data_IF_635649440442
#
_entry.id   IF_635649440442
#
_cell.length_a   1.000
_cell.length_b   1.000
_cell.length_c   1.000
_cell.angle_alpha   90.00
_cell.angle_beta   90.00
_cell.angle_gamma   90.00
#
_symmetry.space_group_name_H-M   'P 1'
#
loop_
_entity.id
_entity.type
_entity.pdbx_description
1 polymer ?
#
# COMPACT_ATOMS: atom_id res chain seq x y z
N UNK A 1 -5.77 6.29 1.39
CA UNK A 1 -5.50 5.93 2.54
C UNK A 1 -6.00 6.28 3.87
N UNK A 2 -6.73 5.22 4.91
CA UNK A 2 -7.41 5.72 6.32
C UNK A 2 -6.36 6.59 6.96
N UNK A 3 -5.23 6.07 7.20
CA UNK A 3 -4.13 6.85 8.01
C UNK A 3 -2.87 6.17 7.49
N UNK A 4 -1.66 7.36 7.70
CA UNK A 4 -0.37 6.74 7.70
C UNK A 4 0.26 5.70 8.58
N UNK A 5 1.32 5.30 8.24
CA UNK A 5 2.46 4.26 9.00
C UNK A 5 3.47 5.34 9.05
N UNK A 6 3.83 4.90 10.74
CA UNK A 6 5.36 5.53 11.35
C UNK A 6 6.51 4.92 9.89
N UNK A 7 7.22 5.46 9.75
CA UNK A 7 8.26 4.49 9.45
C UNK A 7 9.29 4.15 10.23
N UNK A 8 9.96 3.09 9.84
CA UNK A 8 10.52 2.17 11.24
C UNK A 8 12.08 1.68 10.12
N UNK A 9 12.80 2.52 10.55
CA UNK A 9 14.19 1.54 9.91
C UNK A 9 14.68 0.85 10.45
N UNK A 10 15.64 -0.06 9.49
CA UNK A 10 15.78 -1.14 9.72
C UNK A 10 16.90 -1.64 8.60
N UNK A 11 17.70 -2.60 9.05
CA UNK A 11 19.03 -3.20 8.30
C UNK A 11 18.76 -3.43 7.09
N UNK A 12 17.52 -3.53 6.29
CA UNK A 12 17.69 -4.24 5.16
C UNK A 12 17.06 -3.13 4.06
N UNK A 13 17.29 -1.52 4.95
CA UNK A 13 18.01 -0.59 3.68
C UNK A 13 19.34 -1.17 3.57
N UNK A 14 20.04 -1.55 4.30
CA UNK A 14 21.09 -1.69 3.43
C UNK A 14 21.38 -2.01 1.64
N UNK A 15 20.20 -3.43 1.80
CA UNK A 15 20.05 -3.80 0.20
C UNK A 15 19.68 -2.39 -0.43
N UNK A 16 19.10 -1.57 -0.16
CA UNK A 16 18.68 -0.62 -0.94
C UNK A 16 20.11 0.28 -1.21
N UNK A 17 20.65 0.41 -0.25
CA UNK A 17 22.00 1.15 -0.33
C UNK A 17 23.19 0.21 -1.53
N UNK A 18 23.31 -1.27 -1.76
CA UNK A 18 23.66 -2.00 -2.15
C UNK A 18 23.35 -1.54 -3.69
N UNK A 19 22.11 -1.60 -4.05
CA UNK A 19 21.29 -1.50 -5.10
C UNK A 19 21.77 0.25 -5.54
N UNK A 20 21.81 1.08 -4.91
CA UNK A 20 22.58 2.35 -5.23
C UNK A 20 24.02 2.59 -5.64
N UNK A 21 24.80 1.82 -4.78
CA UNK A 21 26.02 0.90 -5.07
C UNK A 21 26.46 0.89 -6.37
N UNK A 22 25.53 -0.52 -6.99
CA UNK A 22 25.76 -0.91 -7.88
C UNK A 22 25.02 -0.22 -9.33
N UNK A 23 23.90 0.81 -9.06
CA UNK A 23 23.72 1.57 -10.33
C UNK A 23 24.67 2.62 -10.55
N UNK A 24 25.00 3.28 -9.34
CA UNK A 24 26.11 4.55 -9.12
C UNK A 24 27.69 4.38 -9.73
N UNK A 25 28.16 3.08 -8.51
CA UNK A 25 29.46 3.04 -8.54
C UNK A 25 29.83 2.08 -9.52
N UNK A 26 28.96 1.04 -10.37
CA UNK A 26 29.42 0.28 -10.94
C UNK A 26 28.58 0.34 -12.39
N UNK A 27 27.10 0.34 -12.86
CA UNK A 27 26.41 0.56 -13.84
C UNK A 27 26.77 1.55 -14.76
N UNK A 28 26.60 2.79 -14.27
CA UNK A 28 27.11 4.75 -14.38
C UNK A 28 28.27 4.37 -14.85
N UNK A 29 29.36 4.08 -14.29
CA UNK A 29 30.30 4.15 -14.86
C UNK A 29 31.20 2.93 -15.70
N UNK A 30 30.32 2.11 -16.21
CA UNK A 30 30.92 1.49 -16.84
C UNK A 30 31.22 1.49 -18.43
N UNK A 31 31.11 2.95 -18.69
CA UNK A 31 32.00 3.52 -20.02
C UNK A 31 33.40 3.87 -20.02
N UNK A 32 34.09 3.44 -18.69
CA UNK A 32 35.34 3.96 -18.42
C UNK A 32 35.85 2.43 -18.53
N UNK A 33 35.25 1.52 -19.45
CA UNK A 33 36.05 0.38 -19.80
C UNK A 33 36.73 -0.59 -19.00
N UNK A 34 36.26 -0.66 -17.77
CA UNK A 34 36.84 -1.36 -16.94
C UNK A 34 36.47 -2.99 -16.87
N UNK A 35 37.06 -4.27 -16.79
CA UNK A 35 36.43 -5.19 -16.74
C UNK A 35 35.61 -5.80 -15.92
N UNK A 36 34.53 -6.68 -15.84
CA UNK A 36 33.49 -6.62 -14.76
C UNK A 36 34.27 -7.45 -13.91
N UNK A 37 34.63 -6.90 -12.58
CA UNK A 37 35.32 -7.84 -11.54
C UNK A 37 34.92 -7.63 -10.14
N UNK A 38 34.72 -8.42 -8.92
CA UNK A 38 34.60 -7.99 -7.85
C UNK A 38 35.26 -6.84 -7.16
N UNK A 39 36.04 -6.69 -7.44
CA UNK A 39 37.09 -5.27 -7.20
C UNK A 39 36.77 -3.72 -7.95
N UNK A 40 35.35 -3.94 -8.74
CA UNK A 40 34.55 -2.63 -8.60
C UNK A 40 33.67 -2.51 -7.61
N UNK A 41 33.40 -3.56 -6.91
CA UNK A 41 32.83 -3.28 -5.27
C UNK A 41 33.31 -3.15 -4.11
N UNK A 42 34.68 -2.74 -4.26
CA UNK A 42 35.72 -2.64 -3.30
C UNK A 42 35.25 -1.33 -2.47
N UNK A 43 34.63 -0.35 -2.75
CA UNK A 43 34.29 1.03 -1.88
C UNK A 43 33.01 0.51 -0.61
N UNK A 44 32.40 -0.66 -1.28
CA UNK A 44 31.18 -1.34 -0.12
C UNK A 44 31.75 -2.79 0.54
N UNK A 45 32.33 -3.28 0.87
CA UNK A 45 33.23 -4.29 1.25
C UNK A 45 31.85 -5.32 1.54
N UNK A 46 30.70 -5.35 2.36
CA UNK A 46 29.47 -6.22 2.48
C UNK A 46 29.05 -6.48 1.36
N UNK A 47 29.06 -5.78 0.20
CA UNK A 47 28.10 -5.85 -1.27
C UNK A 47 29.17 -6.63 -1.90
N UNK A 48 30.95 -6.49 -1.50
CA UNK A 48 31.64 -6.93 -2.56
C UNK A 48 31.93 -8.50 -2.15
N UNK A 49 31.69 -8.75 -0.64
CA UNK A 49 31.93 -10.11 0.09
C UNK A 49 30.60 -10.75 -0.73
N UNK A 50 29.46 -9.70 -0.53
CA UNK A 50 27.97 -10.95 -1.64
C UNK A 50 28.42 -10.99 -2.56
N UNK A 51 29.22 -10.13 -3.67
CA UNK A 51 29.25 -10.40 -5.16
C UNK A 51 30.85 -11.30 -5.52
N UNK A 52 31.60 -11.33 -4.68
CA UNK A 52 32.57 -12.84 -4.42
C UNK A 52 31.83 -13.72 -3.98
N UNK A 53 30.94 -14.15 -3.23
CA UNK A 53 30.16 -15.22 -2.78
C UNK A 53 29.41 -15.85 -3.95
N UNK A 54 28.51 -14.74 -4.41
CA UNK A 54 27.52 -15.17 -5.51
C UNK A 54 28.42 -15.50 -6.84
N UNK A 55 29.64 -14.75 -7.32
CA UNK A 55 30.14 -14.95 -8.49
C UNK A 55 31.47 -16.15 -8.35
N UNK A 56 31.90 -16.40 -7.44
CA UNK A 56 32.90 -17.14 -7.68
C UNK A 56 32.89 -18.78 -6.44
N UNK A 57 32.60 -18.83 -5.30
CA UNK A 57 32.53 -19.74 -4.72
C UNK A 57 31.65 -20.95 -5.37
N UNK A 58 32.57 -21.86 -4.92
CA UNK A 58 31.83 -22.96 -6.20
C UNK A 58 30.70 -23.79 -4.92
N UNK A 59 30.39 -23.24 -4.23
CA UNK A 59 28.97 -23.58 -3.26
C UNK A 59 28.08 -22.45 -3.30
N UNK A 60 28.18 -21.67 -4.39
CA UNK A 60 26.75 -20.05 -4.30
C UNK A 60 25.93 -21.11 -4.95
N UNK A 61 25.19 -20.71 -4.19
CA UNK A 61 23.47 -20.64 -4.65
C UNK A 61 22.82 -20.25 -5.56
N UNK A 62 22.11 -20.86 -6.76
CA UNK A 62 21.69 -20.83 -7.78
C UNK A 62 21.29 -19.38 -7.87
N UNK A 63 20.38 -19.09 -6.92
CA UNK A 63 19.94 -17.72 -7.43
C UNK A 63 20.69 -16.30 -7.52
N UNK A 64 21.87 -16.60 -5.99
CA UNK A 64 23.16 -16.01 -5.96
C UNK A 64 23.83 -15.99 -7.43
N UNK A 65 23.99 -16.92 -8.26
CA UNK A 65 24.94 -16.87 -9.39
C UNK A 65 24.22 -16.21 -10.32
N UNK A 66 22.68 -16.56 -10.36
CA UNK A 66 21.53 -15.39 -11.15
C UNK A 66 22.10 -14.26 -11.16
N UNK A 67 21.71 -13.39 -9.41
CA UNK A 67 22.40 -11.60 -9.23
C UNK A 67 23.25 -11.68 -9.98
N UNK A 68 24.64 -12.16 -9.68
CA UNK A 68 25.79 -11.70 -10.17
C UNK A 68 25.79 -11.54 -11.44
N UNK A 69 25.45 -12.93 -12.29
CA UNK A 69 25.42 -12.50 -13.86
C UNK A 69 24.54 -11.59 -14.18
N UNK A 70 23.28 -11.20 -13.68
CA UNK A 70 22.38 -10.37 -13.99
C UNK A 70 22.76 -8.72 -13.83
N UNK A 71 23.66 -8.40 -12.49
CA UNK A 71 24.08 -7.67 -12.48
C UNK A 71 25.74 -7.26 -13.64
N UNK A 72 26.04 -8.19 -13.85
CA UNK A 72 27.07 -8.41 -15.08
C UNK A 72 26.92 -8.11 -16.63
N UNK A 73 25.44 -8.50 -16.43
CA UNK A 73 24.99 -8.12 -17.93
C UNK A 73 24.34 -7.13 -18.32
N UNK A 74 23.33 -6.13 -17.09
CA UNK A 74 23.48 -5.12 -17.15
C UNK A 74 24.55 -3.78 -17.23
N UNK A 75 25.49 -4.75 -16.44
CA UNK A 75 26.84 -3.59 -16.78
C UNK A 75 27.70 -3.66 -17.99
N UNK A 76 27.35 -4.59 -18.97
CA UNK A 76 28.00 -4.70 -20.39
C UNK A 76 27.16 -3.97 -20.95
N UNK A 77 25.95 -3.77 -20.95
CA UNK A 77 25.23 -2.95 -21.78
C UNK A 77 24.90 -1.64 -21.32
N UNK A 78 25.51 -1.10 -20.19
CA UNK A 78 25.54 -0.05 -20.06
C UNK A 78 27.24 1.16 -20.49
N UNK A 79 27.90 0.07 -20.97
CA UNK A 79 29.69 0.08 -21.42
C UNK A 79 29.13 1.32 -22.76
N UNK A 80 27.94 0.96 -23.84
CA UNK A 80 27.26 1.55 -24.44
C UNK A 80 27.00 3.11 -24.66
N UNK A 81 26.43 3.11 -23.54
CA UNK A 81 26.05 4.55 -22.95
C UNK A 81 26.81 5.71 -23.50
N UNK A 82 25.60 6.44 -24.01
CA UNK A 82 26.75 8.43 -23.80
C UNK A 82 26.18 8.82 -22.54
N UNK A 83 27.08 9.66 -21.95
CA UNK A 83 26.92 10.45 -21.05
C UNK A 83 25.29 10.63 -20.92
N UNK A 84 24.74 11.10 -21.72
CA UNK A 84 23.83 11.96 -21.91
C UNK A 84 22.32 10.96 -21.37
N UNK A 85 22.78 9.35 -21.84
CA UNK A 85 21.87 8.29 -21.48
C UNK A 85 21.80 8.20 -19.91
N UNK A 86 23.20 8.34 -20.17
CA UNK A 86 23.50 7.57 -18.33
C UNK A 86 23.18 8.72 -17.05
N UNK A 87 23.14 9.97 -17.84
CA UNK A 87 22.53 11.69 -17.42
C UNK A 87 20.72 10.94 -16.95
N UNK A 88 20.19 10.70 -18.29
CA UNK A 88 18.39 10.45 -17.73
C UNK A 88 18.09 9.13 -17.23
N UNK A 89 19.21 7.77 -17.17
CA UNK A 89 18.82 6.64 -16.57
C UNK A 89 18.73 7.44 -14.86
N UNK A 90 20.01 8.26 -14.57
CA UNK A 90 20.16 8.32 -13.42
C UNK A 90 19.07 9.72 -12.80
N UNK A 91 18.68 10.79 -13.11
CA UNK A 91 17.26 10.96 -13.46
C UNK A 91 15.64 9.73 -12.99
N UNK A 92 16.00 9.11 -13.75
CA UNK A 92 15.05 7.97 -13.58
C UNK A 92 14.95 7.21 -12.17
N UNK A 93 15.97 6.72 -11.97
CA UNK A 93 16.27 6.07 -11.11
C UNK A 93 16.09 6.91 -9.61
N UNK A 94 16.83 7.96 -9.61
CA UNK A 94 16.47 8.85 -8.53
C UNK A 94 14.47 9.64 -8.26
N UNK A 95 14.16 9.90 -9.54
CA UNK A 95 12.72 10.10 -10.07
C UNK A 95 12.25 9.01 -9.20
N UNK A 96 12.32 7.37 -9.49
CA UNK A 96 11.56 6.07 -8.96
C UNK A 96 11.58 6.02 -7.32
N UNK A 97 12.66 6.56 -6.44
CA UNK A 97 13.08 6.19 -5.68
C UNK A 97 12.73 7.14 -4.40
N UNK A 98 12.26 8.64 -4.93
CA UNK A 98 11.44 9.97 -4.87
C UNK A 98 10.18 9.69 -4.70
N UNK A 99 9.96 8.52 -3.52
CA UNK A 99 8.22 8.20 -3.21
C UNK A 99 7.44 9.38 -2.95
N UNK A 100 7.83 10.42 -2.07
CA UNK A 100 7.59 11.57 -1.47
C UNK A 100 6.88 12.07 -2.20
N UNK A 101 7.90 12.61 -3.21
CA UNK A 101 7.72 13.28 -4.35
C UNK A 101 6.68 12.73 -5.59
N UNK A 102 6.84 11.32 -5.57
CA UNK A 102 6.22 11.14 -6.40
C UNK A 102 4.41 11.08 -6.03
N UNK A 103 4.54 10.89 -5.09
CA UNK A 103 2.66 10.77 -4.50
C UNK A 103 2.32 12.20 -4.37
N UNK A 104 3.09 13.52 -4.43
CA UNK A 104 2.82 14.54 -4.46
C UNK A 104 2.24 15.61 -5.57
N UNK A 105 2.81 14.26 -7.04
CA UNK A 105 2.99 14.56 -8.21
C UNK A 105 3.76 15.91 -8.40
N UNK A 106 4.72 15.58 -7.71
CA UNK A 106 5.83 16.83 -7.45
C UNK A 106 6.09 16.74 -9.18
N UNK A 107 6.62 17.86 -9.86
CA UNK A 107 7.38 17.74 -11.67
C UNK A 107 8.65 17.33 -11.40
N UNK A 108 9.51 17.82 -10.36
CA UNK A 108 11.34 17.47 -10.75
C UNK A 108 10.93 15.70 -10.39
N UNK A 109 10.18 14.63 -9.78
CA UNK A 109 10.20 13.45 -9.69
C UNK A 109 10.00 12.68 -11.12
N UNK A 110 10.66 13.04 -11.86
CA UNK A 110 11.04 11.90 -13.22
C UNK A 110 10.82 10.68 -12.83
N UNK A 111 9.67 10.05 -13.06
CA UNK A 111 8.72 8.60 -12.57
C UNK A 111 9.61 8.16 -14.61
N UNK A 112 9.80 6.50 -13.94
CA UNK A 112 9.97 6.52 -15.50
C UNK A 112 9.55 4.56 -15.01
N UNK A 113 8.75 4.22 -15.93
CA UNK A 113 8.33 2.85 -16.54
C UNK A 113 9.33 2.21 -17.36
N UNK A 114 9.47 1.05 -16.97
CA UNK A 114 9.61 -0.09 -18.18
C UNK A 114 9.48 0.11 -19.66
N UNK A 115 8.07 0.26 -19.85
CA UNK A 115 7.48 0.95 -21.28
C UNK A 115 8.60 2.36 -21.63
N UNK A 116 9.07 3.32 -20.90
CA UNK A 116 9.46 4.56 -20.99
C UNK A 116 11.00 4.50 -21.20
N UNK A 117 11.68 3.08 -20.91
CA UNK A 117 13.05 2.79 -21.01
C UNK A 117 13.18 1.85 -22.15
N UNK A 118 12.22 1.35 -22.71
CA UNK A 118 12.07 0.31 -23.52
C UNK A 118 12.09 1.24 -25.15
N UNK A 119 11.68 2.22 -25.21
CA UNK A 119 11.56 3.21 -25.90
C UNK A 119 13.21 3.85 -26.56
N UNK A 120 13.38 3.94 -25.60
CA UNK A 120 15.44 3.87 -25.86
C UNK A 120 16.49 2.92 -25.63
N UNK A 121 16.06 2.42 -24.76
CA UNK A 121 16.85 1.28 -24.72
C UNK A 121 16.05 -0.53 -24.37
N UNK A 122 15.43 -0.75 -25.50
CA UNK A 122 14.59 -2.04 -25.07
C UNK A 122 15.16 -2.89 -24.27
N UNK A 123 16.34 -3.77 -25.12
CA UNK A 123 17.56 -5.08 -24.64
C UNK A 123 17.78 -4.86 -22.99
N UNK A 124 18.18 -3.48 -22.98
CA UNK A 124 18.32 -2.99 -21.47
C UNK A 124 17.32 -3.06 -20.41
N UNK A 125 15.87 -2.09 -20.66
CA UNK A 125 14.82 -2.61 -20.03
C UNK A 125 14.00 -4.01 -19.58
N UNK A 126 14.54 -4.75 -20.78
CA UNK A 126 13.88 -6.63 -20.47
C UNK A 126 15.03 -6.79 -19.31
N UNK A 127 16.97 -6.74 -19.50
CA UNK A 127 17.61 -7.19 -18.14
C UNK A 127 17.23 -6.39 -17.32
N UNK A 128 16.70 -5.14 -17.14
CA UNK A 128 16.59 -4.16 -15.53
C UNK A 128 15.21 -4.67 -15.29
N UNK A 129 14.08 -5.27 -15.91
CA UNK A 129 12.74 -5.72 -15.77
C UNK A 129 12.97 -7.37 -14.94
N UNK A 130 13.83 -7.75 -15.76
CA UNK A 130 14.13 -9.36 -14.50
C UNK A 130 14.97 -9.44 -13.77
N UNK A 131 15.94 -8.35 -13.66
CA UNK A 131 16.61 -8.15 -12.23
C UNK A 131 16.02 -7.60 -11.32
N UNK A 132 14.78 -6.35 -11.34
CA UNK A 132 14.24 -6.02 -10.64
C UNK A 132 13.06 -6.19 -9.72
N UNK A 133 12.19 -6.93 -10.69
CA UNK A 133 10.99 -7.75 -10.40
C UNK A 133 11.31 -8.94 -9.29
N UNK A 134 12.82 -9.63 -9.19
CA UNK A 134 13.12 -10.57 -8.55
C UNK A 134 14.26 -10.41 -7.49
N UNK A 135 14.20 -8.88 -7.04
CA UNK A 135 14.72 -9.01 -5.60
C UNK A 135 14.57 -8.70 -4.18
N UNK A 136 13.21 -8.57 -4.30
CA UNK A 136 12.48 -8.77 -3.26
C UNK A 136 11.86 -10.21 -2.98
N UNK A 137 12.56 -11.20 -3.39
CA UNK A 137 12.31 -12.83 -3.58
C UNK A 137 12.49 -13.72 -2.49
N UNK A 138 12.06 -14.27 -1.64
CA UNK A 138 12.61 -15.10 -0.52
C UNK A 138 13.94 -15.51 -1.02
N UNK A 139 13.98 -16.31 -2.20
CA UNK A 139 15.33 -17.11 -2.96
C UNK A 139 16.07 -16.00 -2.57
N UNK A 140 16.17 -14.81 -3.36
CA UNK A 140 17.45 -14.01 -2.74
C UNK A 140 17.57 -13.68 -1.31
N UNK A 141 16.86 -13.08 -0.85
CA UNK A 141 16.55 -12.59 0.56
C UNK A 141 17.08 -12.97 1.89
N UNK A 142 16.92 -14.52 1.63
CA UNK A 142 17.30 -15.65 2.24
C UNK A 142 18.56 -16.16 2.32
N UNK A 143 19.47 -15.62 1.18
CA UNK A 143 20.18 -16.49 1.07
C UNK A 143 21.72 -15.92 2.24
N UNK A 144 22.10 -16.68 3.11
CA UNK A 144 23.27 -16.24 4.28
C UNK A 144 23.69 -15.27 3.86
N UNK A 145 24.90 -15.42 3.03
CA UNK A 145 25.66 -14.15 2.75
C UNK A 145 25.44 -13.25 2.28
N UNK A 146 23.76 -12.94 1.97
CA UNK A 146 22.99 -11.60 1.47
C UNK A 146 22.67 -10.98 3.53
N UNK A 147 21.68 -12.26 3.70
CA UNK A 147 20.86 -11.75 4.71
C UNK A 147 21.57 -11.89 5.45
N UNK A 148 22.63 -11.54 5.85
CA UNK A 148 23.61 -11.77 6.75
C UNK A 148 24.66 -9.48 7.36
N UNK A 149 23.95 -9.42 5.98
CA UNK A 149 24.33 -8.14 5.96
C UNK A 149 23.41 -7.10 5.90
N UNK A 150 22.15 -7.66 4.97
CA UNK A 150 21.03 -6.86 5.27
C UNK A 150 19.75 -6.94 6.43
N UNK A 151 20.15 -7.94 7.21
CA UNK A 151 19.16 -8.71 8.02
C UNK A 151 18.06 -8.97 7.83
N UNK A 152 16.91 -9.85 8.32
CA UNK A 152 15.79 -10.04 8.22
C UNK A 152 14.50 -9.48 8.28
N UNK A 153 13.65 -10.12 6.87
CA UNK A 153 12.36 -9.14 6.99
C UNK A 153 11.29 -9.72 8.05
N UNK A 154 11.47 -10.71 8.54
CA UNK A 154 10.48 -10.72 9.43
C UNK A 154 10.55 -9.96 10.78
N UNK A 155 11.94 -9.99 10.93
CA UNK A 155 12.63 -8.89 11.99
C UNK A 155 12.15 -7.12 11.96
N UNK A 156 12.00 -7.06 10.46
CA UNK A 156 11.61 -5.77 10.23
C UNK A 156 10.04 -5.89 11.15
N UNK A 157 9.22 -6.73 10.11
CA UNK A 157 7.93 -7.19 10.15
C UNK A 157 7.19 -6.65 11.83
N UNK A 158 8.54 -7.52 12.57
CA UNK A 158 8.26 -7.13 13.71
C UNK A 158 8.07 -5.82 14.21
N UNK A 159 9.16 -5.27 14.26
CA UNK A 159 9.16 -4.32 14.64
C UNK A 159 8.13 -3.19 14.05
N UNK A 160 8.07 -3.20 12.67
CA UNK A 160 6.81 -2.56 11.81
C UNK A 160 5.65 -2.65 12.62
N UNK A 161 4.76 -3.66 13.25
CA UNK A 161 3.74 -4.11 13.92
C UNK A 161 3.87 -3.56 14.91
N UNK A 162 4.77 -3.50 15.97
CA UNK A 162 4.70 -3.05 17.36
C UNK A 162 4.70 -1.60 17.14
N UNK A 163 5.12 -1.25 16.22
CA UNK A 163 5.27 0.73 15.95
C UNK A 163 3.41 0.92 15.63
N UNK A 164 3.58 0.16 14.74
CA UNK A 164 2.15 0.34 13.74
C UNK A 164 0.99 -0.38 14.52
N UNK A 165 1.09 -0.26 15.41
CA UNK A 165 -0.28 -1.63 16.03
C UNK A 165 -1.27 -0.98 16.07
N UNK A 166 -2.23 -0.26 15.25
CA UNK A 166 -3.74 -0.11 15.21
C UNK A 166 -4.43 -1.15 14.76
N UNK A 167 -3.97 -2.59 14.41
CA UNK A 167 -4.60 -3.55 14.20
C UNK A 167 -5.19 -3.70 12.51
N UNK A 168 -5.38 -2.68 12.10
CA UNK A 168 -6.38 -2.76 10.83
C UNK A 168 -5.36 -2.15 8.91
N UNK A 169 -5.83 -3.07 8.48
CA UNK A 169 -5.37 -2.28 6.97
C UNK A 169 -5.60 -1.09 6.92
N UNK A 170 -4.75 -0.29 6.56
CA UNK A 170 -4.83 1.18 6.60
C UNK A 170 -5.67 1.58 4.98
N UNK A 171 -5.53 0.84 4.26
CA UNK A 171 -6.05 1.04 2.83
C UNK A 171 -7.56 0.74 2.59
N UNK A 172 -7.93 -0.44 3.23
CA UNK A 172 -9.52 -0.44 3.50
C UNK A 172 -10.12 0.42 4.93
N UNK A 173 -9.52 -0.61 6.07
CA UNK A 173 -10.43 -0.49 7.16
C UNK A 173 -10.97 -1.35 8.08
N UNK A 174 -11.25 -2.43 7.05
CA UNK A 174 -12.01 -3.25 7.24
C UNK A 174 -11.26 -4.45 7.88
N UNK A 175 -10.06 -5.19 6.79
CA UNK A 175 -9.41 -6.16 7.70
C UNK A 175 -8.79 -6.24 8.43
N UNK A 176 -8.36 -7.21 9.38
CA UNK A 176 -7.23 -6.85 10.29
C UNK A 176 -6.00 -7.09 9.49
N UNK A 177 -4.77 -6.72 10.03
CA UNK A 177 -3.28 -6.75 9.67
C UNK A 177 -2.96 -7.78 10.97
N UNK A 178 -2.07 -8.69 10.31
CA UNK A 178 -1.52 -9.66 11.22
C UNK A 178 -0.32 -9.11 12.19
N UNK A 179 -0.89 -8.61 13.65
CA UNK A 179 -0.05 -8.29 14.60
C UNK A 179 1.51 -8.72 15.10
N UNK A 180 2.05 -8.33 16.13
CA UNK A 180 3.63 -9.57 16.55
C UNK A 180 3.54 -10.68 17.55
N UNK A 181 1.74 -11.21 17.38
CA UNK A 181 1.67 -12.31 18.62
C UNK A 181 1.03 -13.27 16.81
N UNK A 182 1.42 -13.15 15.88
CA UNK A 182 1.65 -13.86 14.88
C UNK A 182 2.79 -14.74 14.33
N UNK A 183 2.61 -15.62 13.90
CA UNK A 183 3.63 -16.79 13.44
C UNK A 183 3.69 -16.04 11.98
N UNK A 184 2.73 -15.65 11.42
CA UNK A 184 2.52 -15.19 10.01
C UNK A 184 2.73 -13.40 9.87
N UNK A 185 3.39 -13.27 8.47
CA UNK A 185 3.24 -11.65 8.12
C UNK A 185 2.35 -11.28 6.75
N UNK A 186 1.54 -10.41 7.05
CA UNK A 186 1.24 -9.85 6.17
C UNK A 186 2.12 -9.56 5.12
N UNK A 187 2.03 -9.79 3.82
CA UNK A 187 2.85 -9.30 2.42
C UNK A 187 2.46 -7.81 2.30
N UNK A 188 4.11 -7.28 2.10
CA UNK A 188 4.12 -6.37 1.24
C UNK A 188 4.08 -5.61 0.22
N UNK A 189 2.91 -5.31 0.04
CA UNK A 189 2.60 -4.29 -1.00
C UNK A 189 3.93 -3.50 -1.76
N UNK A 190 3.87 -3.68 -3.23
CA UNK A 190 4.72 -3.01 -3.84
C UNK A 190 4.13 -1.39 -4.48
N UNK A 191 3.80 -0.39 -3.66
CA UNK A 191 3.00 0.89 -3.26
C UNK A 191 3.07 1.73 -5.54
N UNK A 192 4.65 1.36 -5.78
CA UNK A 192 4.68 1.26 -7.21
C UNK A 192 5.10 -0.11 -7.69
N UNK A 193 4.33 -0.87 -8.17
CA UNK A 193 4.23 -2.18 -9.18
C UNK A 193 5.56 -2.15 -9.48
N UNK A 194 5.85 -3.51 -9.05
CA UNK A 194 7.64 -3.78 -9.59
C UNK A 194 7.24 -4.16 -11.21
N UNK A 195 6.31 -4.68 -10.87
CA UNK A 195 6.00 -4.78 -12.55
C UNK A 195 6.47 -4.31 -13.80
N UNK A 196 5.95 -2.70 -13.58
CA UNK A 196 5.79 -1.49 -14.16
C UNK A 196 6.68 -0.35 -13.96
N UNK A 197 7.30 -0.34 -12.70
CA UNK A 197 8.19 0.26 -12.41
C UNK A 197 9.36 -0.33 -11.89
N UNK A 198 10.68 0.07 -12.61
CA UNK A 198 12.07 -0.18 -12.54
C UNK A 198 12.48 0.54 -10.87
N UNK A 199 13.76 0.10 -10.30
CA UNK A 199 14.76 0.82 -9.64
C UNK A 199 13.76 0.92 -7.88
N UNK A 200 12.78 0.82 -8.23
CA UNK A 200 12.01 0.91 -6.91
C UNK A 200 11.75 -0.63 -5.43
N UNK A 201 12.10 -1.28 -6.51
CA UNK A 201 11.65 -2.94 -6.12
C UNK A 201 11.67 -3.61 -4.43
N UNK A 202 13.00 -2.56 -4.31
CA UNK A 202 13.79 -2.92 -2.94
C UNK A 202 13.77 -1.70 -1.68
N UNK A 203 13.16 -1.07 -2.07
CA UNK A 203 13.00 0.27 -1.49
C UNK A 203 11.83 0.45 -0.66
N UNK A 204 12.15 0.45 1.09
CA UNK A 204 10.88 0.11 1.75
C UNK A 204 10.09 1.26 1.69
N UNK A 205 10.53 2.74 1.56
CA UNK A 205 9.34 3.62 1.24
C UNK A 205 8.48 2.75 0.46
N UNK A 206 8.37 2.01 -0.31
CA UNK A 206 7.52 1.70 -1.54
C UNK A 206 7.07 0.69 -1.09
N UNK A 207 7.77 -0.15 0.11
CA UNK A 207 6.99 -1.75 0.55
C UNK A 207 6.42 -1.27 1.67
N UNK A 208 5.21 -1.67 1.52
CA UNK A 208 3.87 -1.45 2.72
C UNK A 208 3.18 -2.38 3.03
N UNK A 209 2.88 -2.98 4.41
CA UNK A 209 2.34 -4.28 4.90
C UNK A 209 0.97 -3.79 4.72
N UNK A 210 0.30 -4.47 3.73
CA UNK A 210 -0.99 -4.19 3.58
C UNK A 210 -1.96 -6.09 3.63
N UNK A 211 -2.99 -5.94 4.13
CA UNK A 211 -4.47 -7.21 3.75
C UNK A 211 -4.14 -7.78 2.62
N UNK A 212 -4.38 -9.31 2.29
CA UNK A 212 -4.55 -9.75 0.87
C UNK A 212 -5.68 -9.27 0.23
N UNK A 213 -6.68 -8.97 0.87
CA UNK A 213 -7.54 -8.34 -0.54
C UNK A 213 -7.15 -6.97 -0.78
N UNK A 214 -6.84 -5.62 -0.19
CA UNK A 214 -6.20 -4.80 -0.63
C UNK A 214 -4.73 -4.91 -1.64
N UNK A 215 -3.60 -5.77 -1.08
CA UNK A 215 -2.70 -5.74 -2.24
C UNK A 215 -3.25 -6.54 -3.28
N UNK A 216 -3.40 -8.50 -2.93
CA UNK A 216 -3.21 -9.06 -4.18
C UNK A 216 -4.97 -9.07 -4.85
N UNK A 217 -6.10 -8.61 -3.96
CA UNK A 217 -7.25 -9.06 -4.79
C UNK A 217 -7.81 -7.54 -6.08
N UNK A 218 -7.53 -6.50 -5.25
CA UNK A 218 -7.80 -4.95 -5.49
C UNK A 218 -7.16 -4.47 -6.17
N UNK A 219 -5.75 -3.97 -5.97
CA UNK A 219 -4.65 -3.70 -6.32
C UNK A 219 -4.16 -4.28 -7.70
N UNK A 220 -3.29 -5.44 -7.18
CA UNK A 220 -2.52 -5.96 -7.89
C UNK A 220 -1.62 -4.79 -8.50
N UNK A 221 -1.54 -5.35 -9.71
CA UNK A 221 -0.14 -4.27 -10.59
C UNK A 221 -1.14 -3.23 -10.95
N UNK A 222 -2.27 -2.82 -10.66
CA UNK A 222 -3.02 -1.24 -11.16
C UNK A 222 -1.51 -0.63 -10.90
N UNK A 223 -1.45 0.64 -11.75
CA UNK A 223 -0.81 1.83 -11.53
C UNK A 223 -1.50 2.74 -10.97
N UNK A 224 -0.92 3.09 -9.79
CA UNK A 224 -0.70 3.88 -8.28
C UNK A 224 -0.86 5.14 -9.03
N UNK A 225 0.62 5.83 -9.63
CA UNK A 225 0.87 6.95 -9.90
C UNK A 225 0.32 7.96 -11.13
N UNK A 226 -0.51 6.82 -12.20
CA UNK A 226 -0.82 7.50 -12.87
C UNK A 226 -2.61 6.95 -13.29
N UNK A 227 -3.25 7.52 -14.05
CA UNK A 227 -5.22 7.57 -13.98
C UNK A 227 -4.95 6.34 -14.72
N UNK A 228 -6.26 5.59 -14.85
CA UNK A 228 -6.46 4.60 -15.84
C UNK A 228 -6.48 5.11 -17.46
N UNK A 229 -6.52 4.24 -18.34
CA UNK A 229 -6.28 5.08 -19.54
C UNK A 229 -7.49 5.11 -20.00
N UNK A 230 -7.48 6.71 -20.81
CA UNK A 230 -8.79 6.99 -21.13
C UNK A 230 -9.23 6.53 -22.47
N UNK A 231 -10.53 6.50 -23.02
CA UNK A 231 -10.86 6.07 -24.30
C UNK A 231 -9.78 6.73 -25.46
N UNK A 232 -8.81 7.16 -25.26
CA UNK A 232 -8.45 7.52 -26.15
C UNK A 232 -6.23 6.99 -25.70
N UNK A 233 -6.61 6.61 -24.83
CA UNK A 233 -5.31 5.44 -23.93
C UNK A 233 -4.18 6.29 -23.47
N UNK A 234 -4.91 7.81 -23.29
CA UNK A 234 -3.97 8.62 -22.71
C UNK A 234 -4.20 8.28 -20.80
N UNK A 235 -3.04 8.68 -20.16
CA UNK A 235 -2.20 8.55 -18.71
C UNK A 235 -2.01 9.85 -18.30
N UNK A 236 -2.59 10.18 -17.25
CA UNK A 236 -1.73 11.37 -16.39
C UNK A 236 -1.43 10.61 -14.92
N UNK A 237 -0.33 11.61 -14.83
CA UNK A 237 0.47 11.32 -13.20
C UNK A 237 -0.86 11.88 -12.25
N UNK A 238 -0.97 11.26 -11.28
CA UNK A 238 -1.72 11.56 -10.60
C UNK A 238 -1.47 11.76 -9.00
N UNK A 239 -1.62 12.52 -7.69
CA UNK A 239 -1.07 12.82 -6.77
C UNK A 239 -2.09 10.94 -6.05
N UNK A 240 -1.21 10.72 -4.76
CA UNK A 240 -1.57 9.52 -4.13
C UNK A 240 -1.45 10.09 -2.49
N UNK A 241 -1.55 8.72 -1.59
CA UNK A 241 -1.18 9.30 -0.25
C UNK A 241 0.20 8.83 -0.39
N UNK A 242 0.95 9.13 0.47
CA UNK A 242 2.10 9.09 0.64
C UNK A 242 2.31 7.37 2.05
N UNK A 243 2.34 6.71 2.03
CA UNK A 243 1.94 5.80 2.75
C UNK A 243 2.44 6.24 4.35
N UNK A 244 4.15 6.91 4.38
CA UNK A 244 4.50 7.03 5.44
C UNK A 244 4.26 8.49 6.34
N UNK A 245 3.97 9.05 7.13
CA UNK A 245 3.78 10.72 7.82
C UNK A 245 3.56 10.31 9.09
N UNK A 246 4.25 11.14 9.92
CA UNK A 246 3.64 11.63 11.50
C UNK A 246 3.14 12.45 11.00
N UNK A 247 2.68 12.81 10.13
CA UNK A 247 1.24 14.39 10.68
C UNK A 247 -0.30 13.41 10.41
N UNK A 248 -0.76 13.48 11.16
CA UNK A 248 -1.96 12.99 11.11
C UNK A 248 -3.07 13.60 9.86
N UNK A 249 -3.82 12.69 9.47
CA UNK A 249 -5.04 13.24 8.63
C UNK A 249 -6.31 12.53 9.04
N UNK A 250 -7.25 12.57 8.99
CA UNK A 250 -8.55 12.23 9.00
C UNK A 250 -9.04 11.98 7.56
N UNK A 251 -9.60 11.05 7.00
CA UNK A 251 -10.27 10.65 6.21
C UNK A 251 -12.02 10.60 6.55
N UNK A 252 -12.77 11.37 6.31
CA UNK A 252 -14.16 11.21 6.42
C UNK A 252 -14.79 10.65 5.69
N UNK A 253 -16.09 9.24 5.53
CA UNK A 253 -16.95 8.87 5.31
C UNK A 253 -18.25 9.18 5.47
N UNK A 254 -19.41 9.64 4.79
CA UNK A 254 -20.69 10.10 4.74
C UNK A 254 -21.13 9.20 4.28
N UNK A 255 -22.48 7.80 4.70
CA UNK A 255 -23.49 7.78 3.94
C UNK A 255 -24.48 8.02 4.04
N UNK A 256 -25.26 7.51 2.52
CA UNK A 256 -26.89 7.81 2.70
C UNK A 256 -27.25 6.72 2.02
N UNK A 257 -28.75 6.98 2.26
CA UNK A 257 -29.41 5.61 2.18
C UNK A 257 -31.13 6.57 1.47
N UNK A 258 -31.25 5.73 0.58
CA UNK A 258 -32.80 5.96 -0.09
C UNK A 258 -33.76 5.42 0.23
N UNK A 259 -33.82 4.85 1.40
CA UNK A 259 -35.18 4.31 1.89
C UNK A 259 -34.68 3.36 3.50
N UNK A 260 -35.72 3.30 4.27
CA UNK A 260 -35.60 3.04 5.36
C UNK A 260 -36.08 1.55 5.89
N UNK A 261 -35.47 0.73 4.92
CA UNK A 261 -35.70 -1.00 5.28
C UNK A 261 -34.44 -1.63 5.01
N UNK A 262 -33.89 -1.61 6.12
CA UNK A 262 -32.46 -2.41 5.90
C UNK A 262 -31.93 -3.40 5.43
N UNK A 263 -32.92 -4.62 5.28
CA UNK A 263 -33.49 -5.46 4.84
C UNK A 263 -33.82 -5.95 3.46
N UNK A 264 -33.80 -4.90 1.78
CA UNK A 264 -34.10 -4.78 0.99
C UNK A 264 -33.18 -3.55 0.59
N UNK A 265 -31.55 -3.10 1.58
CA UNK A 265 -30.95 -2.50 1.00
C UNK A 265 -29.74 -3.01 -0.21
N UNK A 266 -30.26 -1.92 -1.34
CA UNK A 266 -29.27 -3.13 -2.47
C UNK A 266 -27.70 -1.71 -2.83
N UNK A 267 -26.49 -2.34 -2.96
CA UNK A 267 -25.64 -1.54 -3.41
C UNK A 267 -26.40 -0.13 -4.16
N UNK A 268 -27.36 -0.16 -4.80
CA UNK A 268 -27.53 1.10 -5.76
C UNK A 268 -28.34 2.26 -4.66
N UNK A 269 -28.81 2.07 -3.29
CA UNK A 269 -29.52 2.29 -2.56
C UNK A 269 -29.03 3.03 -1.31
N UNK A 270 -27.51 3.16 -1.98
CA UNK A 270 -26.70 3.38 -1.18
C UNK A 270 -25.75 4.65 -1.80
N UNK A 271 -25.49 5.81 -1.21
CA UNK A 271 -24.64 6.80 -1.23
C UNK A 271 -23.18 6.99 -0.41
N UNK A 272 -22.49 7.23 -0.94
CA UNK A 272 -20.73 7.47 -0.43
C UNK A 272 -20.09 8.73 -0.81
N UNK A 273 -20.13 9.49 0.15
CA UNK A 273 -19.06 10.55 0.08
C UNK A 273 -17.67 10.53 0.78
N UNK A 274 -16.70 10.97 0.41
CA UNK A 274 -15.75 11.36 0.98
C UNK A 274 -14.81 13.03 1.30
N UNK A 275 -14.14 12.85 2.22
CA UNK A 275 -13.77 13.76 3.03
C UNK A 275 -12.49 14.47 3.20
N UNK A 276 -11.51 14.73 3.50
CA UNK A 276 -12.07 15.97 3.18
C UNK A 276 -11.30 16.55 2.04
N UNK A 277 -11.99 17.81 1.58
CA UNK A 277 -11.57 17.79 -0.45
C UNK A 277 -10.06 18.76 -0.73
N UNK A 278 -9.53 19.23 0.65
CA UNK A 278 -7.89 19.30 0.15
C UNK A 278 -7.75 17.91 -0.09
N UNK A 279 -8.24 16.81 -0.14
CA UNK A 279 -7.13 15.00 -0.35
C UNK A 279 -8.20 14.77 -1.43
N UNK A 280 -8.88 15.19 -1.91
CA UNK A 280 -9.94 14.93 -3.08
C UNK A 280 -9.26 13.91 -3.98
N UNK A 281 -7.91 14.77 -4.76
CA UNK A 281 -7.00 13.77 -5.92
C UNK A 281 -6.52 12.30 -5.18
N UNK A 282 -6.17 12.67 -4.14
CA UNK A 282 -5.46 11.22 -3.57
C UNK A 282 -6.88 10.40 -2.96
N UNK A 283 -8.18 10.62 -2.28
CA UNK A 283 -8.45 10.09 -2.40
C UNK A 283 -9.67 9.55 -3.58
N UNK A 284 -9.42 9.87 -4.71
CA UNK A 284 -10.00 9.66 -5.95
C UNK A 284 -8.75 8.35 -6.31
N UNK A 285 -7.72 8.35 -6.25
CA UNK A 285 -6.60 7.33 -6.09
C UNK A 285 -7.11 6.24 -5.90
N UNK A 286 -7.20 6.38 -4.36
CA UNK A 286 -6.85 5.39 -3.53
C UNK A 286 -8.44 4.72 -3.68
N UNK A 287 -9.51 5.31 -4.18
CA UNK A 287 -10.92 4.64 -4.11
C UNK A 287 -10.57 3.55 -5.47
N UNK A 288 -10.28 4.60 -6.86
CA UNK A 288 -9.75 2.84 -8.11
C UNK A 288 -8.80 2.53 -7.45
N UNK A 289 -7.79 2.59 -6.90
CA UNK A 289 -6.34 1.36 -6.74
C UNK A 289 -7.02 0.06 -6.10
N UNK A 290 -7.79 0.70 -4.96
CA UNK A 290 -8.85 -0.10 -3.89
C UNK A 290 -9.82 -0.41 -3.73
N UNK A 291 -10.92 -0.30 -4.42
CA UNK A 291 -12.31 -0.58 -4.86
C UNK A 291 -12.84 -0.36 -4.02
N UNK A 292 -12.49 0.89 -3.05
CA UNK A 292 -12.91 1.19 -1.94
C UNK A 292 -14.99 1.46 -1.88
N UNK A 293 -15.68 2.46 -3.29
CA UNK A 293 -16.99 2.25 -2.47
C UNK A 293 -17.45 1.06 -3.19
N UNK A 294 -16.93 -0.02 -3.36
CA UNK A 294 -17.73 -1.07 -3.97
C UNK A 294 -17.83 -1.81 -2.92
N UNK A 295 -16.51 -1.82 -2.19
CA UNK A 295 -16.45 -2.80 -0.81
C UNK A 295 -17.38 -2.47 0.13
N UNK A 296 -17.11 -1.38 0.72
CA UNK A 296 -18.04 0.17 1.76
C UNK A 296 -19.34 -0.55 1.01
N UNK A 297 -19.90 -0.01 -0.41
CA UNK A 297 -21.21 -0.69 -0.45
C UNK A 297 -21.99 -1.95 -0.09
N UNK A 298 -20.81 -2.94 -0.22
CA UNK A 298 -20.98 -4.22 0.12
C UNK A 298 -20.74 -5.03 1.46
N UNK A 299 -19.95 -4.21 1.98
CA UNK A 299 -20.12 -4.06 3.59
C UNK A 299 -21.27 -3.64 4.55
N UNK A 300 -22.33 -2.35 3.91
CA UNK A 300 -23.48 -1.97 4.39
C UNK A 300 -24.78 -2.62 4.13
N UNK A 301 -24.56 -3.77 2.97
CA UNK A 301 -25.68 -4.88 2.48
C UNK A 301 -25.25 -6.30 3.04
N UNK A 302 -24.18 -6.34 3.52
CA UNK A 302 -23.29 -7.37 4.69
C UNK A 302 -24.28 -7.55 5.80
N UNK A 303 -23.89 -8.74 6.57
CA UNK A 303 -24.49 -9.34 7.75
C UNK A 303 -24.07 -8.53 9.17
N UNK A 304 -22.78 -8.06 8.79
CA UNK A 304 -22.30 -6.81 9.85
C UNK A 304 -23.52 -5.14 10.36
N UNK A 305 -23.70 -5.03 8.73
CA UNK A 305 -24.14 -3.99 9.08
C UNK A 305 -25.81 -4.27 9.50
N UNK A 306 -26.18 -5.56 8.83
CA UNK A 306 -27.56 -5.56 9.76
C UNK A 306 -27.35 -6.27 11.38
N UNK A 307 -26.38 -6.95 11.80
CA UNK A 307 -25.84 -6.34 13.21
C UNK A 307 -26.37 -5.21 14.33
N UNK A 308 -25.28 -4.29 13.14
CA UNK A 308 -25.76 -2.91 14.03
C UNK A 308 -26.99 -2.43 14.21
N UNK A 309 -27.29 -2.47 13.00
CA UNK A 309 -29.05 -2.09 13.25
C UNK A 309 -29.58 -2.87 14.57
N UNK A 310 -29.68 -4.19 14.59
CA UNK A 310 -30.66 -5.24 15.20
C UNK A 310 -29.82 -4.85 16.84
N UNK A 311 -28.37 -4.00 16.97
CA UNK A 311 -28.05 -3.73 18.19
C UNK A 311 -28.60 -2.80 18.45
N UNK A 312 -29.27 -1.51 17.82
CA UNK A 312 -29.55 -0.16 18.24
C UNK A 312 -31.13 -0.61 18.42
N UNK A 313 -31.91 -1.84 17.66
CA UNK A 313 -33.09 -1.90 17.99
C UNK A 313 -33.90 -3.01 19.22
N UNK A 314 -32.71 -3.68 19.32
CA UNK A 314 -32.51 -4.46 20.87
C UNK A 314 -32.35 -3.59 22.20
N UNK A 315 -31.19 -2.66 22.08
CA UNK A 315 -31.07 -1.70 23.44
C UNK A 315 -32.24 -1.05 23.16
N UNK A 316 -32.81 -0.40 22.40
CA UNK A 316 -34.40 0.70 22.46
C UNK A 316 -35.43 -0.34 22.84
N UNK A 317 -35.30 -1.64 22.34
CA UNK A 317 -36.60 -2.41 23.14
C UNK A 317 -36.34 -2.62 24.53
N UNK A 318 -34.87 -3.07 25.17
CA UNK A 318 -35.06 -3.01 26.74
C UNK A 318 -35.17 -1.89 27.55
N UNK A 319 -34.80 -0.48 26.76
CA UNK A 319 -35.51 0.49 27.44
C UNK A 319 -36.92 0.85 27.62
N UNK A 320 -37.16 0.26 26.62
CA UNK A 320 -39.19 0.82 26.63
C UNK A 320 -39.42 -0.30 27.69
N UNK A 321 -38.88 -1.66 27.73
CA UNK A 321 -40.01 -2.77 28.40
C UNK A 321 -38.91 -2.99 30.07
N UNK A 322 -38.20 -2.14 29.77
CA UNK A 322 -37.36 -2.31 31.66
C UNK A 322 -38.02 -0.78 31.95
N UNK A 323 -39.27 -0.12 31.62
CA UNK A 323 -39.33 1.43 32.18
C UNK A 323 -38.66 2.09 32.06
N UNK A 324 -37.28 2.04 31.23
CA UNK A 324 -36.14 2.53 31.23
C UNK A 324 -35.10 2.59 31.87
N UNK A 325 -35.06 2.10 32.59
CA UNK A 325 -34.28 1.29 33.92
C UNK A 325 -33.06 0.71 33.09
N UNK A 326 -33.00 -0.06 32.00
CA UNK A 326 -31.77 -0.70 31.27
C UNK A 326 -31.66 -0.22 29.53
N UNK A 327 -31.11 -0.95 29.04
CA UNK A 327 -31.13 -0.50 27.63
C UNK A 327 -30.66 1.12 27.20
N UNK A 328 -30.95 1.63 26.08
CA UNK A 328 -30.66 2.84 25.50
C UNK A 328 -31.46 3.56 24.08
N UNK A 329 -31.96 4.38 24.21
CA UNK A 329 -32.58 4.80 23.12
C UNK A 329 -31.75 4.68 22.15
N UNK A 330 -31.99 5.13 21.28
CA UNK A 330 -31.54 4.97 19.74
C UNK A 330 -30.64 5.85 19.43
N UNK A 331 -30.99 7.07 20.33
CA UNK A 331 -29.98 8.61 19.76
C UNK A 331 -29.11 8.39 20.89
N UNK A 332 -29.54 7.58 22.38
CA UNK A 332 -28.31 7.43 23.43
C UNK A 332 -27.40 6.85 22.78
N UNK A 333 -27.76 5.46 22.38
CA UNK A 333 -26.99 4.38 21.59
C UNK A 333 -25.78 5.11 20.38
N UNK A 334 -26.54 6.33 19.62
CA UNK A 334 -25.85 6.73 18.89
C UNK A 334 -24.66 7.36 18.72
N UNK A 335 -25.12 8.65 20.09
CA UNK A 335 -24.23 9.60 20.66
C UNK A 335 -22.61 8.11 21.19
N UNK A 336 -23.03 7.58 22.10
CA UNK A 336 -22.02 6.19 22.29
C UNK A 336 -21.06 6.07 21.04
N UNK A 337 -21.65 5.59 19.63
CA UNK A 337 -21.36 4.74 18.55
C UNK A 337 -20.12 6.34 18.32
N UNK A 338 -20.57 7.84 18.53
CA UNK A 338 -20.41 8.52 17.55
C UNK A 338 -18.75 8.78 18.73
N UNK A 339 -19.07 8.75 19.84
CA UNK A 339 -18.07 9.52 20.93
C UNK A 339 -16.90 7.85 20.79
N UNK A 340 -17.71 6.10 20.37
CA UNK A 340 -16.07 5.36 20.15
C UNK A 340 -15.33 5.61 18.80
N UNK A 341 -16.13 6.49 17.92
CA UNK A 341 -15.90 6.37 16.81
C UNK A 341 -14.83 7.47 16.89
N UNK A 342 -14.84 8.31 17.30
CA UNK A 342 -13.52 9.57 17.65
C UNK A 342 -12.56 9.30 18.11
N UNK A 343 -12.87 7.97 19.26
CA UNK A 343 -11.52 7.65 20.04
C UNK A 343 -11.12 6.52 19.23
N UNK A 344 -11.49 5.72 18.34
CA UNK A 344 -11.04 4.55 17.79
C UNK A 344 -11.85 4.41 16.56
N UNK A 345 -11.62 5.14 15.74
CA UNK A 345 -12.55 4.84 14.23
C UNK A 345 -12.52 3.69 14.26
N UNK A 346 -11.12 3.14 13.62
CA UNK A 346 -11.06 2.15 12.77
C UNK A 346 -11.11 0.66 13.55
N UNK A 347 -11.43 0.46 14.80
CA UNK A 347 -11.30 -0.55 15.92
C UNK A 347 -13.06 -0.74 15.30
N UNK A 348 -13.53 -2.22 15.09
CA UNK A 348 -14.92 -2.98 14.57
C UNK A 348 -15.31 -2.49 13.43
N UNK A 349 -14.71 -1.00 12.73
CA UNK A 349 -15.06 -0.65 12.10
C UNK A 349 -15.63 0.09 12.06
N UNK A 350 -15.73 1.25 13.11
CA UNK A 350 -16.71 2.54 14.21
C UNK A 350 -16.59 3.23 13.03
N UNK A 351 -15.92 3.81 12.12
CA UNK A 351 -15.77 4.94 11.09
C UNK A 351 -16.87 4.33 10.04
N UNK A 352 -17.38 3.28 9.85
CA UNK A 352 -18.69 2.67 8.81
C UNK A 352 -19.83 2.56 9.55
N UNK A 353 -19.67 2.08 10.79
CA UNK A 353 -20.42 1.57 11.81
C UNK A 353 -21.38 2.87 11.85
N UNK A 354 -20.87 4.15 12.35
CA UNK A 354 -21.02 5.17 12.80
C UNK A 354 -21.62 5.73 11.92
N UNK A 355 -21.08 6.12 10.62
CA UNK A 355 -22.00 6.96 9.17
C UNK A 355 -22.79 6.38 8.93
N UNK A 356 -22.92 4.68 8.72
CA UNK A 356 -24.30 4.04 8.16
C UNK A 356 -25.22 3.94 8.84
N UNK A 357 -25.38 4.45 10.64
CA UNK A 357 -26.25 3.85 11.68
C UNK A 357 -26.98 5.34 11.59
N UNK A 358 -25.36 6.87 11.40
CA UNK A 358 -26.87 8.00 11.09
C UNK A 358 -27.22 8.05 9.70
N UNK A 359 -26.70 7.44 8.80
CA UNK A 359 -27.79 7.49 7.49
C UNK A 359 -29.33 6.57 7.57
N UNK A 360 -28.99 5.36 8.61
CA UNK A 360 -30.41 4.45 9.29
C UNK A 360 -31.33 5.72 9.93
N UNK A 361 -30.64 6.41 10.85
CA UNK A 361 -31.40 7.51 11.67
C UNK A 361 -32.35 8.56 10.53
N UNK A 362 -31.22 9.08 9.35
CA UNK A 362 -32.28 10.39 8.82
C UNK A 362 -32.94 9.40 7.62
N UNK A 363 -33.29 8.74 7.21
CA UNK A 363 -34.26 7.70 6.77
C UNK A 363 -35.67 7.35 7.54
N UNK A 364 -35.08 7.22 8.61
CA UNK A 364 -36.11 6.89 9.60
C UNK A 364 -36.70 5.62 10.03
N UNK A 365 -35.16 4.76 9.81
CA UNK A 365 -34.98 3.31 10.49
C UNK A 365 -35.50 2.92 12.01
N UNK A 366 -35.32 4.04 13.02
CA UNK A 366 -35.69 4.18 14.47
C UNK A 366 -36.60 5.14 14.52
N UNK A 367 -37.52 5.43 13.64
CA UNK A 367 -38.50 5.72 13.83
C UNK A 367 -39.33 5.13 14.59
N UNK A 368 -40.60 5.55 15.61
CA UNK A 368 -41.79 4.59 16.21
C UNK A 368 -42.26 4.37 15.00
N UNK A 369 -43.11 3.13 14.11
CA UNK A 369 -43.83 2.91 13.41
C UNK A 369 -45.12 3.40 13.75
N UNK A 370 -45.64 4.68 13.14
CA UNK A 370 -46.90 4.96 13.46
C UNK A 370 -48.23 3.93 13.19
N UNK A 371 -48.31 3.65 15.00
CA UNK A 371 -49.46 2.99 14.51
C UNK A 371 -50.66 3.27 14.04
N UNK A 372 -51.35 2.67 12.49
CA UNK A 372 -52.54 3.40 12.31
C UNK A 372 -53.45 3.19 13.39
N UNK A 373 -53.80 4.44 13.84
CA UNK A 373 -54.86 4.41 14.84
C UNK A 373 -56.20 3.76 14.24
N UNK A 374 -56.26 2.87 14.56
CA UNK A 374 -57.73 1.96 14.83
C UNK A 374 -58.49 2.82 15.69
N UNK A 375 -59.58 3.84 15.14
CA UNK A 375 -60.66 4.13 15.06
C UNK A 375 -61.40 3.30 14.84
#
# INVERSE_FOLDING_TARGET
>A
MLFPYTYVPHQMENMQAFIDFIFFEVWCKAPVGLVFHPDLFKAKPDLKEVMVEFGFSAQAAERGKVFYKDVKSIYELFESLSPSQIKQLKKWYWGNNDLKKICNNHPAAQLARYTDIAKLHPVLSEHLASFFKNLYSQALLGLAALKDKIGIIDEHYTKFTGTNNRGKCPFCGISDLLGPDHSYRDAYDHYLPKAIYPFNSINFRNLVPACHHCNSSYKGSKDTALTPKDPCHHQTRRKMFYPFSILPYRITVQVTLQHADPEKLTRADIGISFGPLELEEQIATWKDVYGIEERYRAKFCGPDAKAWVVEVLDEWRWHEESAKTQGKSPEAYLQAVDYHTEKSPYTNGNFLKNSFLQACKAVGVFDKAVKPNNV
#
